data_IF_233990497061
#
_entry.id   IF_233990497061
#
_cell.length_a   1.000
_cell.length_b   1.000
_cell.length_c   1.000
_cell.angle_alpha   90.00
_cell.angle_beta   90.00
_cell.angle_gamma   90.00
#
_symmetry.space_group_name_H-M   'P 1'
#
loop_
_entity.id
_entity.type
_entity.pdbx_description
1 polymer ?
#
# COMPACT_ATOMS: atom_id res chain seq x y z
N UNK A 1 -34.22 13.90 95.75
CA UNK A 1 -32.51 13.81 95.69
C UNK A 1 -32.64 13.76 94.45
N UNK A 2 -31.69 14.71 92.99
CA UNK A 2 -31.88 14.98 91.86
C UNK A 2 -32.10 13.55 91.58
N UNK A 3 -32.99 13.79 90.05
CA UNK A 3 -32.32 13.09 89.01
C UNK A 3 -31.84 14.22 87.81
N UNK A 4 -30.97 13.38 87.09
CA UNK A 4 -30.19 13.57 85.97
C UNK A 4 -30.05 12.17 85.14
N UNK A 5 -30.68 12.28 84.26
CA UNK A 5 -30.65 12.05 82.49
C UNK A 5 -29.93 10.95 81.90
N UNK A 6 -30.31 10.73 81.01
CA UNK A 6 -29.62 9.79 80.15
C UNK A 6 -30.39 10.25 78.95
N UNK A 7 -30.43 11.04 77.70
CA UNK A 7 -30.67 11.50 76.38
C UNK A 7 -29.80 10.25 75.72
N UNK A 8 -30.38 9.24 74.97
CA UNK A 8 -30.28 7.95 74.10
C UNK A 8 -29.95 9.50 72.57
N UNK A 9 -28.82 9.26 71.55
CA UNK A 9 -28.87 9.69 70.85
C UNK A 9 -28.70 9.01 69.34
N UNK A 10 -29.62 9.24 68.98
CA UNK A 10 -29.75 8.29 67.57
C UNK A 10 -28.76 8.44 66.28
N UNK A 11 -27.66 7.48 66.07
CA UNK A 11 -26.90 7.81 64.90
C UNK A 11 -27.68 7.23 63.95
N UNK A 12 -27.77 7.72 62.87
CA UNK A 12 -28.00 7.07 61.44
C UNK A 12 -27.07 7.36 60.54
N UNK A 13 -27.02 5.83 60.56
CA UNK A 13 -25.75 5.14 59.39
C UNK A 13 -26.16 5.94 58.50
N UNK A 14 -24.71 7.12 57.93
CA UNK A 14 -24.57 7.38 56.64
C UNK A 14 -24.78 6.00 55.54
N UNK A 15 -25.70 6.01 54.89
CA UNK A 15 -24.84 4.67 53.65
C UNK A 15 -23.95 5.69 52.70
N UNK A 16 -22.62 4.91 52.52
CA UNK A 16 -21.77 5.40 51.89
C UNK A 16 -22.34 5.26 50.62
N UNK A 17 -22.46 5.81 49.16
CA UNK A 17 -22.66 5.66 48.14
C UNK A 17 -22.11 4.79 47.27
N UNK A 18 -22.24 3.65 47.29
CA UNK A 18 -21.64 2.40 46.19
C UNK A 18 -21.39 3.40 44.84
N UNK A 19 -20.07 3.59 44.35
CA UNK A 19 -19.75 3.99 43.09
C UNK A 19 -19.77 2.92 42.40
N UNK A 20 -21.04 2.87 41.88
CA UNK A 20 -20.88 1.75 40.01
C UNK A 20 -20.00 2.20 39.18
N UNK A 21 -18.90 1.52 39.79
CA UNK A 21 -17.66 1.67 38.49
C UNK A 21 -18.28 1.00 37.32
N UNK A 22 -18.84 1.90 35.90
CA UNK A 22 -18.76 0.93 35.07
C UNK A 22 -18.14 0.53 34.52
N UNK A 23 -18.52 -0.92 34.08
CA UNK A 23 -17.39 -1.86 33.29
C UNK A 23 -17.15 -1.67 31.71
N UNK A 24 -15.79 -0.94 31.42
CA UNK A 24 -15.37 -0.81 30.35
C UNK A 24 -15.70 -1.76 29.75
N UNK A 25 -15.86 -1.64 28.50
CA UNK A 25 -16.66 -2.80 27.55
C UNK A 25 -15.47 -3.03 26.81
N UNK A 26 -14.87 -3.70 26.07
CA UNK A 26 -13.84 -3.99 25.46
C UNK A 26 -13.83 -4.45 24.00
N UNK A 27 -14.08 -4.43 23.06
CA UNK A 27 -14.39 -4.79 21.62
C UNK A 27 -13.87 -5.84 21.78
N UNK A 28 -12.33 -6.50 21.94
CA UNK A 28 -12.16 -7.37 21.33
C UNK A 28 -12.34 -8.58 22.27
N UNK A 29 -12.66 -8.11 23.09
CA UNK A 29 -12.54 -9.07 24.51
C UNK A 29 -14.21 -9.86 24.21
N UNK A 30 -14.87 -9.08 24.14
CA UNK A 30 -16.36 -9.44 23.54
C UNK A 30 -16.11 -10.30 22.87
N UNK A 31 -15.61 -10.04 21.67
CA UNK A 31 -15.17 -10.98 20.31
C UNK A 31 -14.30 -12.21 20.72
N UNK A 32 -13.75 -11.75 21.18
CA UNK A 32 -13.12 -13.28 22.18
C UNK A 32 -14.07 -14.43 22.70
N UNK A 33 -14.99 -13.55 23.46
CA UNK A 33 -15.74 -14.23 24.51
C UNK A 33 -17.05 -15.06 23.41
N UNK A 34 -17.07 -14.36 22.44
CA UNK A 34 -18.33 -14.96 21.21
C UNK A 34 -17.34 -16.20 20.43
N UNK A 35 -16.44 -16.20 20.73
CA UNK A 35 -16.08 -16.96 19.02
C UNK A 35 -15.36 -18.36 20.32
N UNK A 36 -15.13 -18.43 21.20
CA UNK A 36 -15.17 -19.57 22.25
C UNK A 36 -16.57 -19.88 22.70
N UNK A 37 -17.70 -19.35 22.93
CA UNK A 37 -18.90 -19.66 23.06
C UNK A 37 -19.35 -20.35 22.23
N UNK A 38 -19.28 -20.12 20.97
CA UNK A 38 -19.42 -21.01 19.95
C UNK A 38 -18.19 -22.01 18.89
N UNK A 39 -17.56 -21.87 19.60
CA UNK A 39 -16.22 -22.93 19.03
C UNK A 39 -15.76 -22.50 17.67
N UNK A 40 -15.51 -21.14 17.44
CA UNK A 40 -15.29 -20.28 15.94
C UNK A 40 -13.89 -20.12 16.09
N UNK A 41 -13.01 -21.00 14.95
CA UNK A 41 -11.79 -20.68 15.09
C UNK A 41 -11.25 -20.02 13.85
N UNK A 42 -10.85 -18.53 14.20
CA UNK A 42 -10.66 -17.32 13.19
C UNK A 42 -9.73 -17.66 12.70
N UNK A 43 -8.78 -18.36 12.97
CA UNK A 43 -7.21 -18.71 11.82
C UNK A 43 -7.78 -19.48 10.46
N UNK A 44 -8.61 -20.29 10.49
CA UNK A 44 -9.13 -21.06 9.81
C UNK A 44 -10.13 -20.28 8.68
N UNK A 45 -10.91 -19.32 9.05
CA UNK A 45 -11.33 -18.53 7.63
C UNK A 45 -9.73 -17.79 7.01
N UNK A 46 -9.06 -17.35 7.73
CA UNK A 46 -7.41 -16.47 7.14
C UNK A 46 -6.43 -17.84 6.47
N UNK A 47 -6.73 -19.32 6.76
CA UNK A 47 -6.23 -19.93 6.21
C UNK A 47 -7.20 -20.50 4.70
N UNK A 48 -8.14 -20.42 4.69
CA UNK A 48 -8.86 -20.66 3.50
C UNK A 48 -8.95 -19.34 2.69
N UNK A 49 -9.07 -18.26 3.15
CA UNK A 49 -9.40 -16.85 2.64
C UNK A 49 -7.76 -16.15 2.04
N UNK A 50 -6.51 -16.03 2.92
CA UNK A 50 -6.00 -15.51 2.49
C UNK A 50 -4.84 -15.36 1.53
N UNK A 51 -4.26 -14.52 0.48
CA UNK A 51 -3.66 -14.54 -0.65
C UNK A 51 -2.16 -14.67 -0.17
N UNK A 52 -1.65 -15.31 -1.15
CA UNK A 52 -0.32 -15.91 -0.74
C UNK A 52 0.51 -16.04 -1.61
N UNK A 53 2.01 -15.03 -1.88
CA UNK A 53 2.79 -14.65 -2.79
C UNK A 53 3.40 -16.35 -2.96
N UNK A 54 3.65 -16.77 -3.93
CA UNK A 54 4.85 -17.99 -4.26
C UNK A 54 5.89 -18.20 -3.92
N UNK A 55 6.33 -19.24 -2.89
CA UNK A 55 7.68 -19.13 -1.71
C UNK A 55 8.86 -18.65 -2.90
N UNK A 56 8.55 -19.45 -4.20
CA UNK A 56 9.94 -19.35 -5.06
C UNK A 56 10.05 -17.45 -5.86
N UNK A 57 9.06 -17.30 -5.99
CA UNK A 57 9.04 -15.69 -6.10
C UNK A 57 9.83 -14.71 -5.22
N UNK A 58 9.62 -15.10 -3.72
CA UNK A 58 10.29 -14.70 -2.39
C UNK A 58 12.15 -14.97 -2.88
N UNK A 59 11.99 -16.21 -3.14
CA UNK A 59 13.38 -16.87 -3.08
C UNK A 59 14.52 -16.24 -4.33
N UNK A 60 13.67 -16.06 -5.33
CA UNK A 60 14.30 -15.20 -6.44
C UNK A 60 14.09 -13.87 -6.04
N UNK A 61 13.48 -13.26 -5.59
CA UNK A 61 13.65 -11.90 -5.34
C UNK A 61 14.73 -11.42 -4.37
N UNK A 62 14.89 -12.20 -3.31
CA UNK A 62 16.35 -12.33 -2.54
C UNK A 62 17.28 -12.60 -3.15
N UNK A 63 17.37 -13.80 -4.26
CA UNK A 63 18.77 -13.84 -4.89
C UNK A 63 19.43 -13.27 -5.44
N UNK A 64 18.26 -12.56 -6.40
CA UNK A 64 18.72 -11.71 -7.40
C UNK A 64 18.87 -10.09 -7.03
N UNK A 65 18.29 -9.61 -5.67
CA UNK A 65 18.61 -8.01 -4.80
C UNK A 65 19.44 -8.39 -3.55
N UNK A 66 19.37 -9.27 -2.96
CA UNK A 66 19.82 -9.54 -1.08
C UNK A 66 19.12 -8.48 -0.37
N UNK A 67 17.12 -8.76 -0.59
CA UNK A 67 16.07 -7.92 -0.18
C UNK A 67 15.09 -8.83 -0.19
N UNK A 68 14.07 -9.15 0.96
CA UNK A 68 13.01 -9.44 0.97
C UNK A 68 11.82 -8.58 0.49
N UNK A 69 12.15 -7.35 0.66
CA UNK A 69 11.16 -6.11 0.33
C UNK A 69 11.37 -6.08 -1.41
N UNK A 70 10.31 -5.75 -2.14
CA UNK A 70 9.86 -5.14 -3.49
C UNK A 70 10.76 -4.08 -3.65
N UNK A 71 10.14 -3.22 -2.50
CA UNK A 71 10.50 -1.89 -2.41
C UNK A 71 11.11 -1.38 -1.22
N UNK A 72 12.74 -1.54 -0.68
CA UNK A 72 13.64 -2.03 0.04
C UNK A 72 13.56 -0.34 0.82
N UNK A 73 13.26 0.91 0.04
CA UNK A 73 13.60 2.85 0.26
C UNK A 73 11.55 2.62 0.55
N UNK A 74 10.59 1.93 1.22
CA UNK A 74 9.71 2.53 1.80
C UNK A 74 8.89 2.19 2.67
N UNK A 75 8.77 2.66 3.38
CA UNK A 75 7.81 2.31 5.18
C UNK A 75 6.33 3.15 4.83
N UNK A 76 5.75 2.58 6.04
CA UNK A 76 4.71 3.51 6.42
C UNK A 76 4.61 4.30 7.10
N UNK A 77 4.13 5.66 6.95
CA UNK A 77 4.00 6.74 7.91
C UNK A 77 3.58 6.71 9.14
N UNK A 78 4.36 7.18 9.91
CA UNK A 78 3.78 7.09 11.29
C UNK A 78 3.03 7.94 12.28
N UNK A 79 2.49 8.65 11.60
CA UNK A 79 1.25 9.33 12.13
C UNK A 79 1.42 10.44 13.23
N UNK A 80 2.96 10.86 13.01
CA UNK A 80 3.47 12.08 13.96
C UNK A 80 3.72 13.14 12.68
N UNK A 81 3.25 13.66 12.15
CA UNK A 81 3.60 14.89 11.00
C UNK A 81 3.75 14.21 9.86
N UNK A 82 4.16 13.07 9.71
CA UNK A 82 4.85 12.49 8.33
C UNK A 82 3.48 12.11 7.19
N UNK A 83 3.67 12.58 5.99
CA UNK A 83 2.64 12.22 5.34
C UNK A 83 3.08 11.47 4.33
N UNK A 84 1.99 10.69 3.70
CA UNK A 84 2.37 9.98 2.39
C UNK A 84 3.25 10.66 1.11
N UNK A 85 4.42 10.15 0.59
CA UNK A 85 5.18 10.43 -0.49
C UNK A 85 6.48 11.47 0.16
N UNK A 86 6.66 11.94 1.24
CA UNK A 86 7.75 12.27 1.98
C UNK A 86 8.88 11.71 1.96
N UNK A 87 10.30 12.01 1.95
CA UNK A 87 11.39 11.39 2.02
C UNK A 87 11.47 11.32 3.10
N UNK A 88 12.20 11.02 3.95
CA UNK A 88 13.05 10.82 5.51
C UNK A 88 13.97 9.80 5.17
N UNK A 89 15.32 10.57 5.10
CA UNK A 89 16.76 9.62 5.41
C UNK A 89 16.57 8.72 4.07
N UNK A 90 16.05 8.95 2.90
CA UNK A 90 16.66 8.46 1.93
C UNK A 90 15.09 7.53 1.76
N UNK A 91 14.34 7.39 3.11
CA UNK A 91 12.96 6.01 2.47
C UNK A 91 11.88 7.50 2.41
N UNK A 92 11.04 7.40 1.39
CA UNK A 92 9.81 7.24 1.04
C UNK A 92 8.95 6.95 2.15
N UNK A 93 7.97 7.74 2.40
CA UNK A 93 6.81 7.61 3.47
C UNK A 93 5.41 6.92 2.72
N UNK A 94 4.48 5.68 3.03
CA UNK A 94 3.88 5.18 2.68
C UNK A 94 2.44 5.20 3.42
N UNK A 95 1.40 4.92 2.86
CA UNK A 95 0.05 4.48 3.32
C UNK A 95 -0.67 3.07 3.31
N UNK A 96 0.29 2.19 2.71
CA UNK A 96 0.12 0.93 2.58
C UNK A 96 -0.16 1.09 0.74
N UNK A 97 -0.08 1.88 0.21
CA UNK A 97 -0.05 1.62 -1.10
C UNK A 97 0.50 1.17 -1.77
N UNK A 98 2.21 0.89 -1.50
CA UNK A 98 3.11 0.26 -1.81
C UNK A 98 3.41 -1.15 -1.61
N UNK A 99 2.80 -1.19 -0.38
CA UNK A 99 2.85 -2.38 0.51
C UNK A 99 1.79 -3.29 -0.55
N UNK A 100 0.98 -2.93 -1.04
CA UNK A 100 -0.42 -3.47 -1.98
C UNK A 100 -0.43 -3.70 -2.93
N UNK A 101 0.32 -2.94 -3.58
CA UNK A 101 1.17 -2.54 -5.37
C UNK A 101 1.73 -3.95 -5.31
N UNK A 102 3.28 -3.81 -4.47
CA UNK A 102 4.21 -5.02 -4.28
C UNK A 102 3.28 -6.99 -3.90
N UNK A 103 2.41 -6.63 -3.26
CA UNK A 103 1.86 -7.81 -3.12
C UNK A 103 0.73 -8.59 -3.93
N UNK A 104 0.06 -7.41 -4.95
CA UNK A 104 -0.93 -8.09 -6.29
C UNK A 104 0.34 -7.77 -6.95
N UNK A 105 1.51 -7.69 -7.38
CA UNK A 105 2.37 -8.04 -8.34
C UNK A 105 3.06 -9.19 -7.99
N UNK A 106 3.65 -9.15 -7.15
CA UNK A 106 4.10 -10.75 -7.68
C UNK A 106 3.26 -11.80 -6.78
N UNK A 107 1.83 -11.38 -6.53
CA UNK A 107 0.44 -12.79 -6.72
C UNK A 107 0.33 -12.94 -8.12
N UNK A 108 0.41 -12.23 -9.33
CA UNK A 108 0.00 -12.25 -10.22
C UNK A 108 -1.75 -11.82 -10.66
N UNK A 109 -1.62 -10.96 -9.48
CA UNK A 109 -3.30 -10.43 -9.79
C UNK A 109 -3.73 -8.75 -10.24
N UNK A 110 -2.69 -7.94 -10.10
CA UNK A 110 -2.62 -6.78 -10.82
C UNK A 110 -4.01 -6.21 -9.94
N UNK A 111 -5.27 -5.94 -10.71
CA UNK A 111 -6.41 -4.99 -10.21
C UNK A 111 -7.48 -6.20 -9.80
N UNK A 112 -7.30 -7.09 -9.97
CA UNK A 112 -8.50 -8.67 -9.82
C UNK A 112 -8.60 -8.84 -8.56
N UNK A 113 -8.30 -8.81 -7.37
CA UNK A 113 -7.94 -8.98 -6.39
C UNK A 113 -8.79 -7.84 -5.59
N UNK A 114 -10.45 -7.62 -5.79
CA UNK A 114 -11.14 -6.66 -4.81
C UNK A 114 -11.45 -7.18 -3.78
N UNK A 115 -11.61 -6.02 -3.06
CA UNK A 115 -12.50 -6.37 -1.21
C UNK A 115 -11.07 -6.64 -0.50
N UNK A 116 -10.21 -7.09 -1.39
CA UNK A 116 -9.16 -7.45 -0.17
C UNK A 116 -7.95 -6.12 0.51
N UNK A 117 -7.66 -6.21 1.73
CA UNK A 117 -6.66 -5.18 2.41
C UNK A 117 -4.95 -6.00 2.50
N UNK A 118 -3.72 -5.63 2.41
CA UNK A 118 -2.62 -5.93 2.64
C UNK A 118 -2.63 -5.97 3.74
N UNK A 119 -2.16 -6.80 4.14
CA UNK A 119 -1.72 -6.57 6.07
C UNK A 119 -0.71 -7.04 6.50
N UNK A 120 0.28 -6.69 7.19
CA UNK A 120 1.56 -6.68 7.64
C UNK A 120 1.60 -7.89 9.10
N UNK A 121 2.32 -8.93 8.62
CA UNK A 121 1.98 -10.12 9.87
C UNK A 121 2.93 -9.67 11.22
N UNK A 122 4.15 -9.34 11.26
CA UNK A 122 4.81 -9.27 12.41
C UNK A 122 4.67 -7.20 12.92
N UNK A 123 4.50 -7.52 13.69
CA UNK A 123 3.85 -6.09 14.80
C UNK A 123 5.17 -4.83 14.31
N UNK A 124 4.37 -3.61 13.75
CA UNK A 124 5.23 -2.53 13.55
C UNK A 124 6.58 -2.85 12.59
N UNK A 125 6.03 -3.67 11.75
CA UNK A 125 7.26 -3.82 10.37
C UNK A 125 6.78 -3.35 9.32
N UNK A 126 5.61 -2.73 9.45
CA UNK A 126 5.17 -1.31 8.42
C UNK A 126 5.70 -0.45 8.50
N UNK A 127 6.56 -0.31 9.86
CA UNK A 127 7.59 1.29 9.82
C UNK A 127 8.79 1.33 9.77
N UNK A 128 9.53 -0.42 9.20
CA UNK A 128 10.77 -0.21 8.80
C UNK A 128 10.79 -0.54 7.21
N UNK A 129 11.87 -0.31 6.40
CA UNK A 129 11.16 -0.39 5.17
C UNK A 129 12.03 -1.32 5.00
N UNK A 130 12.82 -2.24 5.54
CA UNK A 130 13.67 -3.23 5.40
C UNK A 130 12.38 -4.25 5.41
N UNK A 131 11.21 -4.51 5.82
CA UNK A 131 9.98 -5.07 6.16
C UNK A 131 9.02 -4.88 5.34
N UNK A 132 8.36 -3.61 5.35
CA UNK A 132 7.40 -3.16 5.12
C UNK A 132 6.41 -3.19 3.38
N UNK A 133 7.12 -3.59 2.49
CA UNK A 133 6.97 -4.55 0.95
C UNK A 133 7.52 -5.75 0.94
N UNK A 134 7.96 -6.39 2.70
CA UNK A 134 8.44 -7.80 2.16
C UNK A 134 7.55 -8.60 1.84
N UNK A 135 7.56 -9.50 0.95
CA UNK A 135 6.26 -10.74 0.52
C UNK A 135 6.33 -11.40 1.61
N UNK A 136 7.32 -12.02 2.43
CA UNK A 136 7.03 -12.78 3.32
C UNK A 136 6.85 -12.08 4.72
N UNK A 137 6.42 -10.85 4.62
CA UNK A 137 5.70 -9.99 5.92
C UNK A 137 4.47 -9.49 5.44
N UNK A 138 3.52 -9.71 4.31
CA UNK A 138 2.55 -9.39 3.82
C UNK A 138 1.89 -10.18 3.52
N UNK A 139 0.14 -10.25 3.33
CA UNK A 139 -0.91 -11.44 3.37
C UNK A 139 -2.19 -10.19 2.69
N UNK A 140 -2.68 -10.72 1.54
CA UNK A 140 -4.34 -10.13 1.53
C UNK A 140 -4.85 -10.91 2.39
N UNK A 141 -5.75 -10.12 2.95
CA UNK A 141 -7.01 -10.79 3.58
C UNK A 141 -7.98 -9.85 2.70
N UNK A 142 -9.43 -10.91 2.93
CA UNK A 142 -10.64 -9.93 2.95
C UNK A 142 -10.90 -9.10 4.00
N UNK A 143 -11.35 -8.04 3.61
CA UNK A 143 -10.98 -6.34 4.24
C UNK A 143 -11.72 -7.03 5.68
N UNK A 144 -12.70 -7.55 5.45
CA UNK A 144 -13.69 -8.07 6.64
C UNK A 144 -12.95 -8.57 8.14
N UNK A 145 -11.88 -9.28 7.17
CA UNK A 145 -10.92 -10.22 8.36
C UNK A 145 -9.84 -9.54 8.97
N UNK A 146 -9.84 -8.46 7.75
CA UNK A 146 -8.15 -7.28 8.03
C UNK A 146 -7.70 -6.73 9.37
N UNK A 147 -8.90 -6.36 9.98
CA UNK A 147 -8.53 -5.84 11.18
C UNK A 147 -8.32 -6.86 12.27
N UNK A 148 -8.66 -7.97 12.32
CA UNK A 148 -8.26 -8.84 13.32
C UNK A 148 -6.61 -9.33 13.04
N UNK A 149 -6.27 -9.35 11.99
CA UNK A 149 -5.16 -9.91 12.23
C UNK A 149 -3.80 -8.47 12.80
N UNK A 150 -4.30 -7.68 13.24
CA UNK A 150 -3.50 -6.58 14.33
C UNK A 150 -4.12 -6.87 16.10
N UNK A 151 -4.89 -7.50 15.97
CA UNK A 151 -6.31 -7.62 17.37
C UNK A 151 -6.14 -8.98 17.71
N UNK A 152 -5.89 -9.73 16.96
CA UNK A 152 -6.28 -11.58 17.52
C UNK A 152 -5.43 -12.21 17.57
N UNK A 153 -4.95 -12.83 18.55
CA UNK A 153 -3.80 -13.40 19.17
C UNK A 153 -3.81 -14.72 17.68
N UNK A 154 -4.99 -15.66 17.93
CA UNK A 154 -4.60 -16.36 17.26
C UNK A 154 -4.64 -16.44 15.98
N UNK A 155 -5.10 -15.51 15.00
CA UNK A 155 -4.70 -14.82 13.65
C UNK A 155 -3.27 -14.57 13.53
N UNK A 156 -2.66 -14.60 14.47
CA UNK A 156 -1.30 -13.79 14.17
C UNK A 156 -0.21 -14.73 14.43
N UNK A 157 -0.55 -15.49 15.38
CA UNK A 157 0.77 -16.86 15.76
C UNK A 157 0.19 -17.60 14.22
N UNK A 158 -0.71 -17.53 13.74
CA UNK A 158 -1.20 -18.61 12.96
C UNK A 158 -0.60 -18.27 11.25
N UNK A 159 -0.60 -16.41 11.44
CA UNK A 159 -0.27 -16.18 10.17
C UNK A 159 1.33 -15.74 10.61
N UNK A 160 1.68 -15.51 11.35
CA UNK A 160 3.47 -15.52 11.90
C UNK A 160 4.04 -17.11 11.31
N UNK A 161 3.19 -17.82 11.87
CA UNK A 161 3.77 -19.72 11.49
C UNK A 161 3.66 -20.03 9.56
N UNK A 162 2.57 -19.21 9.59
CA UNK A 162 2.54 -19.67 8.19
C UNK A 162 3.52 -19.08 7.07
N UNK A 163 3.44 -18.00 7.26
CA UNK A 163 4.78 -17.04 6.89
C UNK A 163 6.41 -17.65 6.99
N UNK A 164 6.81 -18.37 7.82
CA UNK A 164 7.93 -18.94 8.55
C UNK A 164 7.79 -20.36 7.80
N UNK A 165 6.84 -21.59 7.66
CA UNK A 165 6.50 -22.02 6.88
C UNK A 165 6.45 -22.32 5.33
N UNK A 166 6.20 -21.19 4.64
CA UNK A 166 5.96 -20.72 3.45
C UNK A 166 7.62 -20.63 3.30
N UNK A 167 8.34 -19.64 3.79
CA UNK A 167 9.44 -18.51 3.53
C UNK A 167 10.90 -18.80 4.36
N UNK A 168 10.51 -19.80 5.38
CA UNK A 168 11.77 -19.94 6.00
C UNK A 168 11.87 -18.19 6.64
N UNK A 169 10.99 -17.47 6.79
CA UNK A 169 11.21 -16.23 7.04
C UNK A 169 10.72 -15.54 8.63
N UNK A 170 11.34 -14.52 9.11
CA UNK A 170 10.86 -13.49 10.39
C UNK A 170 11.50 -13.05 10.50
N UNK A 171 11.09 -11.37 10.83
CA UNK A 171 11.76 -10.20 10.71
C UNK A 171 13.41 -10.81 11.72
N UNK A 172 14.45 -9.70 11.37
CA UNK A 172 15.81 -9.59 12.77
C UNK A 172 15.51 -8.97 14.07
N UNK A 173 15.65 -9.69 14.73
CA UNK A 173 15.66 -9.39 16.47
C UNK A 173 14.20 -10.29 16.74
N UNK A 174 14.11 -11.21 16.35
CA UNK A 174 12.71 -11.81 16.68
C UNK A 174 12.92 -13.18 16.53
N UNK A 175 12.33 -14.14 17.50
CA UNK A 175 12.66 -15.94 17.51
C UNK A 175 11.82 -15.80 16.59
N UNK A 176 12.35 -17.33 15.98
CA UNK A 176 11.11 -18.28 15.03
C UNK A 176 10.12 -18.49 15.50
N UNK A 177 8.67 -18.28 14.87
CA UNK A 177 7.06 -18.30 15.24
C UNK A 177 7.29 -20.26 16.09
N UNK A 178 6.86 -20.67 16.67
CA UNK A 178 6.16 -21.91 17.21
C UNK A 178 5.00 -21.84 16.47
N UNK A 179 4.72 -23.64 16.07
CA UNK A 179 3.45 -23.93 15.57
C UNK A 179 2.35 -23.48 16.42
N UNK A 180 1.41 -22.95 16.55
CA UNK A 180 0.73 -22.94 17.49
C UNK A 180 -0.38 -24.39 17.68
N UNK A 181 -1.06 -25.02 18.30
CA UNK A 181 -1.94 -25.88 18.86
C UNK A 181 -3.13 -26.19 17.69
N UNK A 182 -3.65 -25.01 17.57
CA UNK A 182 -4.96 -24.55 16.50
C UNK A 182 -4.24 -24.42 15.12
N UNK A 183 -3.25 -24.31 14.81
CA UNK A 183 -3.00 -23.99 13.51
C UNK A 183 -3.86 -25.01 12.59
N UNK A 184 -4.07 -24.15 10.93
CA UNK A 184 -5.12 -24.73 10.03
C UNK A 184 -3.81 -26.02 9.43
N UNK A 185 -4.81 -27.49 9.80
CA UNK A 185 -3.96 -28.60 8.90
C UNK A 185 -4.97 -28.01 7.09
N UNK A 186 -4.81 -27.33 6.73
CA UNK A 186 -5.64 -26.77 5.41
C UNK A 186 -5.51 -25.35 5.08
N UNK A 187 -4.71 -24.89 4.52
CA UNK A 187 -3.97 -23.68 3.66
C UNK A 187 -4.65 -23.62 2.36
N UNK A 188 -5.13 -22.60 2.35
CA UNK A 188 -5.18 -22.05 0.80
C UNK A 188 -3.91 -22.40 0.08
N UNK A 189 -3.78 -22.40 -1.09
CA UNK A 189 -2.31 -22.76 -1.74
C UNK A 189 -1.83 -21.42 -2.17
N UNK A 190 -0.42 -20.80 -1.91
CA UNK A 190 -0.31 -19.75 -2.51
C UNK A 190 -0.58 -19.46 -4.12
N UNK A 191 -0.51 -18.06 -4.23
CA UNK A 191 -0.89 -18.10 -6.00
C UNK A 191 0.30 -18.42 -6.96
N UNK A 192 -0.07 -19.17 -8.08
CA UNK A 192 0.93 -19.70 -8.70
C UNK A 192 1.99 -18.40 -9.04
N UNK A 193 3.55 -19.31 -9.22
CA UNK A 193 4.24 -17.70 -9.57
C UNK A 193 4.14 -17.55 -10.66
N UNK A 194 4.64 -16.12 -11.21
CA UNK A 194 4.13 -15.55 -12.02
C UNK A 194 5.43 -15.56 -12.98
N UNK A 195 6.28 -15.92 -13.43
CA UNK A 195 7.28 -15.82 -13.94
C UNK A 195 7.93 -14.26 -15.13
N UNK A 196 6.46 -13.85 -14.92
CA UNK A 196 6.41 -12.18 -15.70
C UNK A 196 6.54 -11.00 -14.62
N UNK A 197 6.34 -11.32 -13.22
CA UNK A 197 6.48 -10.08 -12.30
C UNK A 197 7.81 -10.15 -12.65
N UNK A 198 7.93 -9.18 -12.99
CA UNK A 198 9.47 -8.48 -12.84
C UNK A 198 9.59 -7.82 -11.71
N UNK A 199 10.99 -8.04 -10.58
CA UNK A 199 11.46 -7.79 -9.63
C UNK A 199 12.09 -6.11 -9.92
N UNK A 200 11.48 -5.48 -9.17
CA UNK A 200 11.77 -3.79 -9.41
C UNK A 200 13.25 -3.21 -9.35
N UNK A 201 14.64 -4.53 -9.55
CA UNK A 201 15.98 -4.09 -9.63
C UNK A 201 16.02 -3.77 -11.19
N UNK A 202 15.55 -2.83 -11.51
CA UNK A 202 16.41 -2.09 -12.44
C UNK A 202 16.07 -1.09 -12.40
N UNK A 203 15.71 -0.02 -10.89
CA UNK A 203 15.52 1.33 -10.72
C UNK A 203 17.03 1.57 -9.88
N UNK A 204 17.83 1.35 -10.69
CA UNK A 204 19.00 2.80 -10.36
C UNK A 204 18.80 3.72 -9.25
N UNK A 205 19.68 4.11 -8.28
CA UNK A 205 19.23 5.55 -8.06
C UNK A 205 19.49 6.03 -8.36
N UNK A 206 18.01 6.83 -9.03
CA UNK A 206 18.47 8.10 -9.90
C UNK A 206 18.65 9.28 -9.17
N UNK A 207 19.66 9.62 -8.62
CA UNK A 207 20.08 10.33 -8.23
C UNK A 207 20.02 11.55 -9.48
N UNK A 208 19.29 12.62 -10.03
CA UNK A 208 18.81 13.17 -10.90
C UNK A 208 20.53 13.63 -11.34
N UNK A 209 21.18 13.03 -12.01
CA UNK A 209 21.69 13.71 -12.98
C UNK A 209 21.82 13.15 -14.52
N UNK A 210 21.24 13.90 -15.49
CA UNK A 210 22.12 14.27 -17.03
C UNK A 210 22.45 13.21 -17.87
N UNK A 211 21.17 12.98 -18.55
CA UNK A 211 21.79 12.50 -19.91
C UNK A 211 22.53 10.81 -20.15
N UNK A 212 21.33 9.95 -19.71
CA UNK A 212 22.23 8.81 -20.41
C UNK A 212 20.90 8.60 -21.82
N UNK A 213 21.82 8.57 -23.42
CA UNK A 213 20.58 8.42 -24.53
C UNK A 213 20.34 6.68 -24.33
N UNK A 214 19.18 7.14 -24.51
CA UNK A 214 18.47 5.90 -25.13
C UNK A 214 18.71 4.77 -25.96
N UNK A 215 18.34 3.83 -26.23
CA UNK A 215 18.79 3.04 -27.18
C UNK A 215 17.93 3.42 -28.37
N UNK A 216 18.33 3.61 -29.90
CA UNK A 216 18.03 3.77 -30.90
C UNK A 216 16.38 3.41 -30.97
N UNK A 217 16.28 1.77 -31.24
CA UNK A 217 15.05 1.37 -30.99
C UNK A 217 13.91 1.68 -30.19
N UNK A 218 14.31 2.15 -28.93
CA UNK A 218 13.45 2.58 -27.73
C UNK A 218 12.75 4.01 -28.04
N UNK A 219 13.90 4.88 -29.00
CA UNK A 219 13.44 6.06 -29.54
C UNK A 219 12.21 5.88 -30.39
N UNK A 220 12.80 5.24 -31.84
CA UNK A 220 12.37 5.29 -32.57
C UNK A 220 10.67 4.68 -32.48
N UNK A 221 10.20 3.80 -31.76
CA UNK A 221 8.89 3.23 -30.98
C UNK A 221 8.14 3.88 -30.05
N UNK A 222 8.99 5.27 -29.32
CA UNK A 222 8.12 6.38 -29.10
C UNK A 222 7.59 7.21 -29.95
N UNK A 223 8.64 8.19 -30.99
CA UNK A 223 8.01 8.76 -32.27
C UNK A 223 7.17 8.33 -32.86
N UNK A 224 7.21 7.00 -33.18
CA UNK A 224 5.76 6.29 -33.91
C UNK A 224 4.50 6.44 -33.24
N UNK A 225 4.44 6.42 -31.95
CA UNK A 225 3.40 6.51 -30.82
C UNK A 225 2.61 7.93 -30.81
N UNK A 226 3.86 8.80 -30.27
CA UNK A 226 2.88 10.24 -30.72
C UNK A 226 2.87 10.94 -31.98
N UNK A 227 3.31 9.98 -32.89
CA UNK A 227 2.52 10.95 -34.23
C UNK A 227 1.61 9.87 -34.26
N UNK A 228 1.28 8.47 -34.10
CA UNK A 228 -0.48 7.56 -33.69
C UNK A 228 -1.44 8.71 -32.93
N UNK A 229 -1.10 9.26 -32.02
CA UNK A 229 -1.45 10.10 -30.99
C UNK A 229 -1.94 11.50 -31.44
N UNK A 230 -0.97 11.69 -32.02
CA UNK A 230 -1.79 13.51 -32.95
C UNK A 230 -2.44 13.20 -34.01
N UNK A 231 -2.89 11.92 -34.64
CA UNK A 231 -3.87 11.66 -35.03
C UNK A 231 -4.98 11.48 -35.08
N UNK A 232 -5.46 11.46 -33.50
CA UNK A 232 -6.57 10.97 -32.84
C UNK A 232 -6.97 11.54 -31.63
N UNK A 233 -7.55 13.12 -32.28
CA UNK A 233 -7.93 13.68 -31.26
C UNK A 233 -8.77 13.41 -30.06
N UNK A 234 -9.62 12.43 -30.67
CA UNK A 234 -10.68 11.88 -29.35
C UNK A 234 -9.86 11.18 -28.16
N UNK A 235 -8.73 10.91 -28.68
CA UNK A 235 -7.86 10.14 -27.15
C UNK A 235 -7.82 11.12 -26.32
N UNK A 236 -7.98 10.53 -24.75
CA UNK A 236 -7.62 11.73 -23.90
C UNK A 236 -5.88 12.05 -23.94
N UNK A 237 -5.14 11.35 -23.86
CA UNK A 237 -3.49 11.54 -24.38
C UNK A 237 -3.66 12.51 -25.44
N UNK A 238 -3.96 12.84 -26.46
CA UNK A 238 -4.18 13.63 -27.57
C UNK A 238 -4.19 15.18 -26.99
N UNK A 239 -5.75 15.40 -25.88
CA UNK A 239 -5.64 16.64 -25.28
C UNK A 239 -5.22 16.78 -24.16
N UNK A 240 -4.61 15.99 -23.28
CA UNK A 240 -3.64 16.31 -22.49
C UNK A 240 -2.44 16.65 -23.24
N UNK A 241 -1.85 15.89 -24.05
CA UNK A 241 -0.47 16.81 -24.50
C UNK A 241 -0.55 17.76 -25.05
N UNK A 242 -2.00 17.96 -26.08
CA UNK A 242 -2.09 19.34 -26.24
C UNK A 242 -2.17 20.44 -25.17
N UNK A 243 -2.91 20.62 -24.31
CA UNK A 243 -2.67 21.16 -22.98
C UNK A 243 -1.37 21.63 -22.50
N UNK A 244 -0.43 20.41 -22.48
CA UNK A 244 0.88 20.87 -21.82
C UNK A 244 1.65 21.14 -23.05
N UNK A 245 1.68 21.11 -24.54
CA UNK A 245 2.07 21.67 -25.37
C UNK A 245 1.78 23.25 -25.61
N UNK A 246 0.59 23.52 -25.35
CA UNK A 246 0.21 24.92 -25.24
C UNK A 246 0.63 25.70 -24.08
N UNK A 247 1.09 25.46 -23.13
CA UNK A 247 1.38 25.55 -21.69
C UNK A 247 3.38 25.94 -22.30
N UNK A 248 3.99 26.99 -22.40
CA UNK A 248 5.22 27.29 -22.91
C UNK A 248 6.08 26.75 -21.93
N UNK A 249 5.88 27.12 -20.71
CA UNK A 249 6.76 26.58 -19.57
C UNK A 249 6.55 25.51 -18.56
N UNK A 250 5.31 25.07 -19.33
CA UNK A 250 4.66 23.68 -18.65
C UNK A 250 3.62 24.45 -17.29
N UNK A 251 2.82 23.60 -17.22
CA UNK A 251 1.64 23.86 -16.57
C UNK A 251 1.70 22.93 -15.03
N UNK A 252 1.33 23.66 -13.76
CA UNK A 252 1.28 23.17 -12.52
C UNK A 252 0.46 21.70 -12.36
N UNK A 253 0.72 20.88 -11.82
CA UNK A 253 -0.03 19.69 -11.28
C UNK A 253 -1.45 20.10 -10.67
N UNK A 254 -2.11 20.87 -10.22
CA UNK A 254 -2.94 21.50 -10.07
C UNK A 254 -3.94 21.26 -10.93
N UNK A 255 -3.22 23.11 -11.87
CA UNK A 255 -3.85 23.02 -12.90
C UNK A 255 -4.12 22.40 -13.95
N UNK A 256 -3.11 21.41 -14.28
CA UNK A 256 -3.52 20.14 -15.04
C UNK A 256 -4.44 19.47 -14.93
N UNK A 257 -5.38 18.98 -13.58
CA UNK A 257 -6.07 18.72 -13.05
C UNK A 257 -7.53 19.06 -12.97
N UNK A 258 -6.73 20.41 -13.01
CA UNK A 258 -8.36 21.37 -13.46
C UNK A 258 -9.11 20.99 -14.44
N UNK A 259 -7.78 21.40 -15.43
CA UNK A 259 -8.08 21.33 -17.31
C UNK A 259 -8.44 20.24 -17.50
N UNK A 260 -7.38 18.74 -17.20
CA UNK A 260 -7.99 17.65 -17.77
C UNK A 260 -9.23 17.37 -17.28
N UNK A 261 -9.61 17.56 -16.03
CA UNK A 261 -11.13 17.58 -15.71
C UNK A 261 -12.18 18.18 -16.71
N UNK A 262 -12.07 19.20 -17.31
CA UNK A 262 -12.50 19.73 -17.98
C UNK A 262 -13.08 19.26 -19.48
N UNK A 263 -11.20 18.99 -19.92
CA UNK A 263 -11.35 19.47 -21.30
C UNK A 263 -11.80 17.24 -21.41
N UNK A 264 -11.48 16.37 -20.67
CA UNK A 264 -11.56 14.84 -21.12
C UNK A 264 -12.76 14.14 -20.26
N UNK A 265 -13.51 14.81 -19.46
CA UNK A 265 -14.75 14.72 -18.42
C UNK A 265 -14.20 13.47 -17.55
N UNK A 266 -13.24 13.40 -17.16
CA UNK A 266 -12.77 12.72 -16.37
C UNK A 266 -13.38 12.11 -14.91
N UNK A 267 -13.97 11.41 -14.63
CA UNK A 267 -14.45 11.43 -13.29
C UNK A 267 -13.35 11.05 -12.06
N UNK A 268 -11.84 11.07 -12.82
CA UNK A 268 -10.88 10.71 -11.44
C UNK A 268 -9.61 11.84 -12.51
N UNK A 269 -9.81 12.73 -12.69
CA UNK A 269 -8.43 14.14 -13.30
C UNK A 269 -7.66 13.49 -12.50
N UNK A 270 -7.48 12.84 -11.19
CA UNK A 270 -5.80 13.21 -10.45
C UNK A 270 -5.02 11.73 -10.60
N UNK A 271 -6.03 11.07 -10.78
CA UNK A 271 -5.24 9.65 -11.29
C UNK A 271 -4.88 9.36 -12.87
N UNK A 272 -5.60 10.03 -13.72
CA UNK A 272 -5.27 10.43 -14.82
C UNK A 272 -3.85 11.02 -14.93
N UNK A 273 -3.73 12.36 -14.68
CA UNK A 273 -2.58 13.01 -14.55
C UNK A 273 -1.31 12.19 -13.52
N UNK A 274 -1.90 11.27 -12.29
CA UNK A 274 -0.43 10.99 -11.61
C UNK A 274 -0.64 9.37 -12.27
N UNK A 275 -1.28 8.71 -13.88
CA UNK A 275 -0.60 7.85 -14.57
C UNK A 275 -0.10 8.40 -15.71
N UNK A 276 -0.19 9.62 -16.36
CA UNK A 276 0.44 9.91 -17.36
C UNK A 276 1.81 10.44 -16.99
N UNK A 277 2.47 10.75 -15.47
CA UNK A 277 3.98 10.50 -15.25
C UNK A 277 4.59 9.49 -14.76
N UNK A 278 3.80 8.27 -15.36
CA UNK A 278 4.61 6.97 -15.73
C UNK A 278 5.02 6.18 -16.56
N UNK A 279 6.01 5.68 -16.83
CA UNK A 279 6.26 4.33 -17.36
C UNK A 279 6.00 3.19 -17.76
N UNK A 280 4.20 3.21 -16.96
CA UNK A 280 3.96 1.97 -17.21
C UNK A 280 2.60 1.75 -18.67
N UNK A 281 2.20 0.94 -18.59
CA UNK A 281 1.30 0.65 -19.69
C UNK A 281 1.51 1.51 -21.22
N UNK A 282 1.18 2.88 -21.73
CA UNK A 282 1.43 3.54 -22.65
C UNK A 282 2.52 4.28 -22.59
N UNK A 283 3.54 4.16 -21.67
CA UNK A 283 4.83 4.89 -21.33
C UNK A 283 4.65 6.60 -21.10
N UNK A 284 3.84 6.91 -20.84
CA UNK A 284 3.51 8.58 -20.55
C UNK A 284 4.60 9.27 -19.97
N UNK A 285 5.29 8.61 -19.20
CA UNK A 285 6.35 9.39 -18.10
C UNK A 285 7.22 9.33 -19.42
N UNK A 286 7.67 9.29 -20.27
CA UNK A 286 8.47 9.42 -21.86
C UNK A 286 8.13 10.35 -22.40
N UNK A 287 6.98 11.42 -22.39
CA UNK A 287 6.65 12.39 -22.88
C UNK A 287 6.40 13.54 -21.88
N UNK A 288 6.47 13.12 -20.85
CA UNK A 288 6.37 14.24 -19.82
C UNK A 288 7.48 14.48 -18.83
N UNK A 289 7.58 15.45 -18.29
CA UNK A 289 8.78 15.36 -16.87
C UNK A 289 7.76 16.03 -16.02
N UNK A 290 8.26 16.05 -14.77
CA UNK A 290 8.00 16.73 -13.81
C UNK A 290 8.96 17.27 -13.24
N UNK A 291 9.23 18.63 -13.03
CA UNK A 291 9.90 19.50 -12.21
C UNK A 291 9.12 20.50 -11.30
N UNK A 292 9.35 19.97 -10.15
CA UNK A 292 9.37 20.86 -8.93
C UNK A 292 7.55 20.90 -8.73
N UNK A 293 6.77 20.40 -9.52
CA UNK A 293 5.21 20.32 -9.47
C UNK A 293 5.09 21.47 -10.44
N UNK A 294 5.86 21.41 -11.39
CA UNK A 294 5.46 21.79 -13.14
C UNK A 294 5.64 20.89 -13.72
N UNK A 295 4.73 20.05 -14.80
CA UNK A 295 4.28 19.17 -15.77
C UNK A 295 4.99 19.73 -16.93
N UNK A 296 5.84 19.34 -17.52
CA UNK A 296 6.71 19.95 -19.44
C UNK A 296 6.66 18.38 -20.15
N UNK A 297 6.27 18.86 -21.14
CA UNK A 297 7.36 17.81 -22.38
C UNK A 297 8.40 17.52 -22.05
N UNK A 298 8.78 16.23 -21.84
CA UNK A 298 10.54 15.92 -22.34
C UNK A 298 11.03 16.71 -23.32
N UNK A 299 12.53 17.21 -23.06
CA UNK A 299 12.98 17.60 -23.50
C UNK A 299 13.67 16.94 -25.48
N UNK A 300 14.14 15.41 -24.69
CA UNK A 300 14.41 14.70 -26.17
C UNK A 300 13.28 14.74 -27.00
N UNK A 301 11.88 14.92 -26.36
CA UNK A 301 10.51 14.98 -27.63
C UNK A 301 10.05 16.32 -27.78
N UNK A 302 10.33 16.89 -27.18
CA UNK A 302 9.63 18.63 -27.17
C UNK A 302 9.55 18.69 -28.40
N UNK A 303 10.93 18.94 -29.35
CA UNK A 303 10.85 19.49 -31.14
C UNK A 303 9.29 18.77 -31.67
N UNK A 304 9.65 17.22 -31.49
CA UNK A 304 8.52 16.09 -32.28
C UNK A 304 7.30 16.53 -31.73
N UNK A 305 6.88 16.82 -30.53
CA UNK A 305 5.19 17.40 -29.99
C UNK A 305 5.03 18.44 -30.62
N UNK A 306 5.92 19.74 -30.68
CA UNK A 306 5.76 21.09 -31.02
C UNK A 306 5.96 21.04 -32.45
N UNK A 307 6.30 20.27 -33.26
CA UNK A 307 6.24 19.71 -34.55
C UNK A 307 4.81 19.17 -35.38
N UNK A 308 3.91 18.89 -34.38
CA UNK A 308 2.69 17.90 -34.47
C UNK A 308 0.96 18.69 -34.35
N UNK A 309 0.17 18.82 -34.65
CA UNK A 309 -0.97 19.43 -34.36
C UNK A 309 -1.58 18.77 -32.89
N UNK A 310 -1.89 19.33 -31.78
CA UNK A 310 -2.74 18.92 -30.73
C UNK A 310 -3.88 19.76 -30.73
N UNK A 311 -5.10 19.44 -30.58
CA UNK A 311 -6.40 20.38 -30.01
C UNK A 311 -6.76 19.69 -28.74
N UNK A 312 -7.03 20.58 -27.78
CA UNK A 312 -7.03 20.45 -26.28
C UNK A 312 -8.92 20.88 -26.27
N UNK A 313 -9.56 20.79 -27.42
CA UNK A 313 -11.00 21.27 -27.25
C UNK A 313 -11.86 19.93 -27.20
#
# INVERSE_FOLDING_TARGET
>A
MLHREYGGNIQTKRKQPMSITRSKLVASELLLEAVKRHNIHLSLLVADTGLWVNPEFHNRLVRDTSSAAIYPDVRRARGQGEKRGQIVDGVRLDDNTYANGAMKRAAGLGKSAEGFEVCHIWPRTCYDARYHTAVANIVLLPRALAGLSDHDIEIQTALQYRAFELYGWYPEGRKPPVKPEFYPSKWREPQPDTINARTPHTVSASSRSVSEKRSPEKRLGLTVRIADWSRKPDLKVHKIIGLVAQAHDGISRDELVMQVANVTQSKNPYGAVASLLTDSGNAYGRVFEDCDGTIRIHPEVQEQVRALAWNAD
#
